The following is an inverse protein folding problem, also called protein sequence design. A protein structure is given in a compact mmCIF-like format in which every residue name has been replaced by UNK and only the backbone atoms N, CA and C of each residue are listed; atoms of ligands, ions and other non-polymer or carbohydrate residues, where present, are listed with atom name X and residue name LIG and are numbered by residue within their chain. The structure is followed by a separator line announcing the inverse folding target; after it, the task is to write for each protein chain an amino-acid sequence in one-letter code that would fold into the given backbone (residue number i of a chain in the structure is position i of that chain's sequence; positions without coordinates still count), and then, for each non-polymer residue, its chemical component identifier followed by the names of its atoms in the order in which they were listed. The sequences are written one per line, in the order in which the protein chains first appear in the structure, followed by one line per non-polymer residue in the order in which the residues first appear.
data_IF_328897414460
#
_entry.id   IF_328897414460
#
_cell.length_a   1.000
_cell.length_b   1.000
_cell.length_c   1.000
_cell.angle_alpha   90.00
_cell.angle_beta   90.00
_cell.angle_gamma   90.00
#
_symmetry.space_group_name_H-M   'P 1'
#
loop_
_entity.id
_entity.type
_entity.pdbx_description
1 polymer ?
#
# COMPACT_ATOMS: atom_id res chain seq x y z
N UNK A 1 9.09 -1.91 -33.80
CA UNK A 1 7.78 -1.51 -33.65
C UNK A 1 8.32 -1.09 -31.33
N UNK A 2 8.42 -0.01 -30.76
CA UNK A 2 8.44 0.55 -29.75
C UNK A 2 7.85 -0.10 -28.74
N UNK A 3 8.96 -1.02 -27.33
CA UNK A 3 8.06 -1.90 -26.68
C UNK A 3 7.77 -0.77 -25.52
N UNK A 4 6.40 -0.59 -25.47
CA UNK A 4 6.35 0.07 -24.34
C UNK A 4 6.37 -0.23 -22.55
N UNK A 5 7.22 0.34 -21.53
CA UNK A 5 7.43 -0.21 -20.67
C UNK A 5 7.20 0.42 -19.49
N UNK A 6 6.50 -0.34 -18.22
CA UNK A 6 6.07 0.72 -17.14
C UNK A 6 6.84 0.75 -15.95
N UNK A 7 7.76 1.68 -16.16
CA UNK A 7 8.96 2.37 -15.11
C UNK A 7 8.14 2.78 -14.16
N UNK A 8 7.14 2.55 -12.89
CA UNK A 8 6.73 2.80 -11.95
C UNK A 8 7.29 3.51 -10.92
N UNK A 9 7.58 5.32 -11.21
CA UNK A 9 8.11 5.94 -10.98
C UNK A 9 8.12 6.17 -9.29
N UNK A 10 6.81 5.65 -9.26
CA UNK A 10 6.73 5.66 -7.77
C UNK A 10 7.55 4.86 -6.93
N UNK A 11 8.30 3.87 -7.49
CA UNK A 11 9.15 3.28 -6.01
C UNK A 11 10.13 4.37 -5.68
N UNK A 12 11.02 5.21 -5.39
CA UNK A 12 11.64 6.13 -5.29
C UNK A 12 10.94 6.93 -3.87
N UNK A 13 9.94 7.70 -4.69
CA UNK A 13 9.10 7.70 -3.22
C UNK A 13 8.25 7.23 -2.33
N UNK A 14 8.06 5.98 -2.61
CA UNK A 14 7.45 4.41 -2.02
C UNK A 14 8.58 3.90 -0.62
N UNK A 15 10.36 3.91 -1.78
CA UNK A 15 11.05 3.51 -0.58
C UNK A 15 11.33 4.36 0.25
N UNK A 16 11.21 5.87 0.46
CA UNK A 16 11.64 6.91 1.17
C UNK A 16 10.34 6.80 1.96
N UNK A 17 9.01 6.64 1.48
CA UNK A 17 8.23 6.38 2.38
C UNK A 17 7.96 5.27 3.14
N UNK A 18 8.39 3.99 2.72
CA UNK A 18 8.88 2.84 3.47
C UNK A 18 9.95 2.79 4.52
N UNK A 19 10.97 3.80 4.31
CA UNK A 19 11.75 3.97 5.17
C UNK A 19 11.65 4.77 6.19
N UNK A 20 10.57 5.79 5.44
CA UNK A 20 10.14 6.27 7.11
C UNK A 20 9.47 5.72 7.99
N UNK A 21 8.17 4.73 7.55
CA UNK A 21 7.58 3.70 8.18
C UNK A 21 8.35 2.87 8.94
N UNK A 22 9.23 2.46 8.03
CA UNK A 22 9.81 1.34 8.83
C UNK A 22 10.72 1.87 10.38
N UNK A 23 11.58 3.38 9.92
CA UNK A 23 12.00 3.70 11.22
C UNK A 23 10.99 4.22 12.64
N UNK A 24 9.81 5.01 12.12
CA UNK A 24 8.61 5.20 12.78
C UNK A 24 8.06 3.98 13.53
N UNK A 25 8.20 2.83 12.79
CA UNK A 25 7.76 1.36 13.50
C UNK A 25 8.68 0.96 14.46
N UNK A 26 10.20 1.13 14.56
CA UNK A 26 11.34 0.75 15.00
C UNK A 26 11.39 1.53 16.32
N UNK A 27 10.75 2.92 16.29
CA UNK A 27 10.86 3.74 17.43
C UNK A 27 9.86 3.58 17.98
N UNK A 28 8.36 3.08 17.76
CA UNK A 28 7.40 2.46 18.48
C UNK A 28 7.65 1.39 18.87
N UNK A 29 8.59 0.28 18.20
CA UNK A 29 8.73 -0.70 19.18
C UNK A 29 9.98 -0.88 20.18
N UNK A 30 11.17 0.43 20.12
CA UNK A 30 11.64 0.85 21.07
C UNK A 30 10.74 1.52 22.40
N UNK A 31 9.72 2.21 22.06
CA UNK A 31 9.21 2.69 22.69
C UNK A 31 8.34 1.80 23.93
N UNK A 32 7.90 1.21 22.91
CA UNK A 32 6.90 -0.38 23.24
C UNK A 32 7.94 -1.30 24.25
N UNK A 33 9.15 -1.24 23.94
CA UNK A 33 9.68 -2.16 24.58
C UNK A 33 10.71 -1.50 25.89
N UNK A 34 10.36 -0.41 25.62
CA UNK A 34 11.02 0.79 27.14
C UNK A 34 9.57 0.42 28.16
N UNK A 35 8.52 1.43 27.67
CA UNK A 35 7.42 0.93 28.44
C UNK A 35 6.63 -0.43 29.11
N UNK A 36 7.31 -1.48 28.64
CA UNK A 36 7.23 -2.69 28.94
C UNK A 36 8.19 -3.35 29.69
N UNK A 37 9.51 -2.60 29.52
CA UNK A 37 10.65 -3.28 30.51
C UNK A 37 10.19 -2.09 31.84
N UNK A 38 10.08 -0.71 32.15
CA UNK A 38 9.19 -0.27 32.65
C UNK A 38 7.92 -0.94 33.98
N UNK A 39 6.84 -1.73 33.33
CA UNK A 39 5.99 -2.68 33.95
C UNK A 39 6.44 -3.79 34.09
N UNK A 40 7.65 -4.57 33.44
CA UNK A 40 8.44 -5.63 34.06
C UNK A 40 9.23 -5.30 35.71
N UNK A 41 9.68 -4.34 35.68
CA UNK A 41 10.47 -3.27 37.21
C UNK A 41 9.82 -3.25 37.92
N UNK A 42 8.64 -2.69 37.33
CA UNK A 42 7.46 -1.87 38.68
C UNK A 42 6.89 -3.80 39.63
N UNK A 43 7.12 -4.80 39.00
CA UNK A 43 6.27 -6.06 39.04
C UNK A 43 7.25 -6.77 39.92
N UNK A 44 8.84 -6.45 40.09
CA UNK A 44 9.61 -7.35 41.20
C UNK A 44 9.82 -7.30 42.42
N UNK A 45 8.61 -6.66 42.93
CA UNK A 45 9.10 -6.27 44.39
C UNK A 45 8.01 -6.92 44.97
N UNK A 46 7.04 -7.96 45.31
CA UNK A 46 6.46 -8.62 46.19
C UNK A 46 6.36 -9.92 45.95
N UNK A 47 7.14 -10.28 47.81
CA UNK A 47 7.16 -11.70 47.88
C UNK A 47 6.30 -12.11 47.93
N UNK A 48 5.66 -12.37 46.81
CA UNK A 48 4.65 -13.92 46.95
C UNK A 48 5.18 -14.95 47.63
N UNK A 49 4.04 -15.18 48.91
CA UNK A 49 4.20 -16.59 50.00
C UNK A 49 3.39 -17.18 48.84
N UNK A 50 4.39 -18.90 48.79
CA UNK A 50 3.91 -20.10 48.26
C UNK A 50 2.90 -20.51 48.75
N UNK A 51 2.27 -20.98 47.78
CA UNK A 51 0.55 -21.61 48.49
C UNK A 51 0.20 -22.30 49.63
N UNK A 52 1.95 -23.11 49.86
CA UNK A 52 1.91 -23.83 51.16
C UNK A 52 2.23 -23.10 52.70
N UNK A 53 2.31 -21.52 52.52
CA UNK A 53 2.54 -21.47 53.61
C UNK A 53 1.03 -20.37 53.47
N UNK A 54 0.43 -20.48 52.88
CA UNK A 54 -0.81 -19.64 52.91
C UNK A 54 -2.02 -20.04 53.42
N UNK A 55 -2.77 -19.13 54.47
CA UNK A 55 -3.95 -19.32 55.21
C UNK A 55 -4.66 -20.06 54.42
N UNK A 56 -5.89 -20.89 54.66
CA UNK A 56 -7.09 -20.78 54.12
C UNK A 56 -7.93 -19.68 53.36
N UNK A 57 -8.04 -18.96 54.18
CA UNK A 57 -8.39 -17.35 53.58
C UNK A 57 -8.03 -16.54 52.75
N UNK A 58 -6.47 -16.35 52.36
CA UNK A 58 -5.35 -16.04 51.62
C UNK A 58 -5.44 -16.63 50.49
N UNK A 59 -5.77 -17.82 50.39
CA UNK A 59 -5.69 -18.87 49.36
C UNK A 59 -7.27 -18.47 48.66
N UNK A 60 -8.21 -18.15 49.12
CA UNK A 60 -9.27 -17.60 48.39
C UNK A 60 -9.37 -16.38 48.47
N UNK A 61 -8.84 -15.55 48.94
CA UNK A 61 -8.97 -14.03 48.28
C UNK A 61 -7.51 -14.17 47.04
N UNK A 62 -6.91 -14.79 47.07
CA UNK A 62 -5.91 -15.05 45.58
C UNK A 62 -6.83 -16.00 44.49
N UNK A 63 -7.53 -16.91 45.19
CA UNK A 63 -8.61 -17.24 43.72
C UNK A 63 -9.45 -16.00 43.30
N UNK A 64 -10.34 -15.94 43.77
CA UNK A 64 -10.84 -14.81 43.53
C UNK A 64 -9.97 -13.40 42.37
N UNK A 65 -9.27 -13.08 42.68
CA UNK A 65 -8.32 -12.02 42.23
C UNK A 65 -7.77 -12.67 41.04
N UNK A 66 -7.18 -13.95 41.12
CA UNK A 66 -6.91 -15.02 39.82
C UNK A 66 -8.29 -14.66 38.55
N UNK A 67 -9.83 -15.03 39.08
CA UNK A 67 -10.74 -15.38 38.44
C UNK A 67 -11.15 -13.82 38.16
N UNK A 68 -11.19 -12.96 38.67
CA UNK A 68 -11.53 -11.76 38.45
C UNK A 68 -10.39 -11.14 37.10
N UNK A 69 -9.08 -11.43 37.38
CA UNK A 69 -8.44 -11.16 36.39
C UNK A 69 -8.45 -11.90 35.37
N UNK A 70 -8.88 -13.35 35.45
CA UNK A 70 -9.14 -14.33 34.19
C UNK A 70 -10.32 -13.70 33.63
N UNK A 71 -11.37 -13.20 33.83
CA UNK A 71 -12.71 -12.51 33.51
C UNK A 71 -12.01 -11.38 32.76
N UNK A 72 -10.94 -10.31 33.31
CA UNK A 72 -10.55 -9.17 32.59
C UNK A 72 -10.04 -10.01 31.40
N UNK A 73 -9.29 -10.35 31.26
CA UNK A 73 -8.01 -10.82 30.27
C UNK A 73 -9.58 -11.60 28.78
N UNK A 74 -10.33 -12.18 29.91
CA UNK A 74 -10.99 -12.62 28.33
C UNK A 74 -12.08 -11.63 27.77
N UNK A 75 -12.43 -10.33 28.47
CA UNK A 75 -13.33 -9.46 27.81
C UNK A 75 -12.33 -8.23 26.99
N UNK A 76 -10.77 -8.46 27.18
CA UNK A 76 -10.10 -7.94 26.88
C UNK A 76 -9.57 -8.74 25.40
N UNK A 77 -9.23 -9.72 25.38
CA UNK A 77 -9.30 -11.01 24.37
C UNK A 77 -10.39 -11.25 23.50
N UNK A 78 -11.80 -10.96 23.72
CA UNK A 78 -12.93 -11.03 22.74
C UNK A 78 -13.04 -9.68 21.72
N UNK A 79 -12.73 -8.21 22.58
CA UNK A 79 -12.82 -7.34 22.11
C UNK A 79 -11.50 -7.06 21.15
N UNK A 80 -10.51 -7.65 21.39
CA UNK A 80 -9.24 -7.63 20.59
C UNK A 80 -9.45 -8.33 19.21
N UNK A 81 -10.13 -9.56 19.69
CA UNK A 81 -10.20 -10.23 18.41
C UNK A 81 -11.60 -10.01 17.44
N UNK A 82 -12.34 -9.41 18.07
CA UNK A 82 -13.64 -8.58 17.26
C UNK A 82 -13.04 -7.63 16.74
N UNK A 83 -11.82 -6.76 17.17
CA UNK A 83 -11.58 -5.69 16.31
C UNK A 83 -10.38 -6.06 15.17
N UNK A 84 -9.95 -7.83 15.48
CA UNK A 84 -8.87 -7.58 14.27
C UNK A 84 -9.64 -8.32 13.31
N UNK A 85 -10.70 -8.71 13.22
CA UNK A 85 -11.79 -9.30 12.48
C UNK A 85 -12.45 -7.95 11.52
N UNK A 86 -12.55 -7.28 12.29
CA UNK A 86 -13.13 -5.90 11.52
C UNK A 86 -11.72 -5.36 10.95
N UNK A 87 -10.57 -5.10 11.12
CA UNK A 87 -9.61 -4.56 10.58
C UNK A 87 -9.10 -5.39 9.04
N UNK A 88 -9.49 -6.77 9.00
CA UNK A 88 -9.56 -8.26 8.58
C UNK A 88 -10.31 -7.65 6.82
N UNK A 89 -11.80 -7.54 7.65
CA UNK A 89 -12.83 -7.30 7.01
C UNK A 89 -12.87 -6.20 6.05
N UNK A 90 -12.39 -4.83 6.71
CA UNK A 90 -12.15 -3.65 6.01
C UNK A 90 -10.53 -3.74 5.36
N UNK A 91 -9.78 -4.13 5.54
CA UNK A 91 -8.60 -3.98 4.66
C UNK A 91 -8.44 -5.53 3.43
N UNK A 92 -9.67 -5.96 3.58
CA UNK A 92 -9.79 -6.57 1.99
C UNK A 92 -10.69 -6.02 1.36
N UNK A 93 -11.55 -4.78 1.88
CA UNK A 93 -12.64 -4.34 1.19
C UNK A 93 -11.84 -3.01 0.37
N UNK A 94 -10.66 -2.35 0.63
CA UNK A 94 -9.89 -1.48 0.74
C UNK A 94 -9.19 -2.21 -0.41
N UNK A 95 -8.77 -3.28 -0.01
CA UNK A 95 -8.40 -3.88 -1.63
C UNK A 95 -8.64 -4.12 -2.36
N UNK A 96 -9.94 -4.90 -2.67
CA UNK A 96 -11.11 -4.67 -3.60
C UNK A 96 -11.30 -3.13 -4.34
N UNK A 97 -11.32 -2.58 -3.36
CA UNK A 97 -11.24 -1.36 -4.23
C UNK A 97 -10.57 -0.39 -4.69
N UNK A 98 -9.15 -0.58 -4.22
CA UNK A 98 -8.35 -0.32 -4.78
C UNK A 98 -7.82 -1.09 -6.04
N UNK A 99 -8.18 -2.24 -6.27
CA UNK A 99 -7.94 -3.11 -7.74
C UNK A 99 -9.07 -2.48 -8.43
N UNK A 100 -10.38 -2.34 -7.80
CA UNK A 100 -11.69 -1.87 -8.75
C UNK A 100 -11.12 -0.80 -9.44
N UNK A 101 -10.47 0.29 -8.55
CA UNK A 101 -10.45 2.08 -9.28
C UNK A 101 -8.70 2.28 -9.62
N UNK A 102 -7.82 1.36 -9.35
CA UNK A 102 -6.67 1.47 -10.11
C UNK A 102 -6.41 2.39 -11.23
N UNK A 103 -7.18 1.50 -12.13
CA UNK A 103 -7.19 2.20 -13.38
C UNK A 103 -7.63 3.39 -13.80
N UNK A 104 -9.24 3.46 -12.99
CA UNK A 104 -9.81 5.14 -13.17
C UNK A 104 -9.10 6.61 -13.65
N UNK A 105 -7.95 6.60 -12.43
CA UNK A 105 -7.36 7.73 -12.99
C UNK A 105 -6.32 8.06 -14.47
N UNK A 106 -5.83 6.82 -14.86
CA UNK A 106 -5.61 6.58 -15.80
C UNK A 106 -5.77 6.59 -17.08
N UNK A 107 -7.13 5.93 -17.06
CA UNK A 107 -8.53 6.05 -18.19
C UNK A 107 -8.57 7.23 -18.62
N UNK A 108 -9.07 7.99 -17.21
CA UNK A 108 -9.21 9.48 -17.51
C UNK A 108 -8.36 10.47 -18.49
N UNK A 109 -7.16 10.00 -18.19
CA UNK A 109 -6.32 10.90 -18.38
C UNK A 109 -6.03 10.65 -19.93
N UNK A 110 -6.31 9.31 -20.68
CA UNK A 110 -6.24 8.88 -22.04
C UNK A 110 -7.16 9.07 -22.67
N UNK A 111 -8.20 9.70 -21.89
CA UNK A 111 -10.05 9.94 -22.72
C UNK A 111 -9.43 11.01 -24.00
N UNK A 112 -8.89 12.42 -23.63
CA UNK A 112 -8.57 13.34 -24.41
C UNK A 112 -7.49 13.05 -25.63
N UNK A 113 -6.95 11.91 -25.69
CA UNK A 113 -6.16 11.36 -26.51
C UNK A 113 -7.04 10.49 -27.48
N UNK A 114 -8.26 9.70 -27.01
CA UNK A 114 -9.16 9.23 -27.72
C UNK A 114 -10.16 10.11 -28.41
N UNK A 115 -10.49 11.14 -27.66
CA UNK A 115 -11.07 12.40 -28.70
C UNK A 115 -10.79 12.95 -29.72
N UNK A 116 -9.19 13.44 -29.26
CA UNK A 116 -8.38 13.54 -30.67
C UNK A 116 -8.61 12.88 -31.95
N UNK A 117 -8.15 11.63 -31.55
CA UNK A 117 -7.95 10.55 -32.32
C UNK A 117 -9.83 10.77 -33.26
N UNK A 118 -10.67 10.67 -32.58
CA UNK A 118 -12.32 10.69 -33.34
C UNK A 118 -12.19 12.20 -33.84
N UNK A 119 -11.67 13.56 -33.62
CA UNK A 119 -11.91 14.60 -34.35
C UNK A 119 -10.80 14.25 -35.73
N UNK A 120 -9.56 13.68 -35.67
CA UNK A 120 -8.48 13.20 -36.49
C UNK A 120 -9.25 12.71 -37.57
N UNK A 121 -9.89 11.38 -37.33
CA UNK A 121 -10.64 9.98 -37.98
C UNK A 121 -11.59 11.09 -39.02
N UNK A 122 -12.58 12.07 -38.51
CA UNK A 122 -13.75 13.13 -38.82
C UNK A 122 -13.50 13.73 -39.85
N UNK A 123 -12.65 14.71 -39.33
CA UNK A 123 -11.33 15.11 -40.67
C UNK A 123 -10.78 14.30 -41.56
N UNK A 124 -10.17 13.04 -41.35
CA UNK A 124 -9.49 12.53 -42.75
C UNK A 124 -10.89 12.27 -43.73
N UNK A 125 -11.85 11.90 -43.02
CA UNK A 125 -13.09 11.90 -44.28
C UNK A 125 -13.59 12.67 -45.47
N UNK A 126 -13.20 13.82 -44.92
CA UNK A 126 -13.85 15.36 -45.10
C UNK A 126 -12.65 16.12 -46.40
N UNK A 127 -11.50 15.60 -45.99
CA UNK A 127 -10.47 16.57 -46.20
C UNK A 127 -9.29 15.84 -47.38
N UNK A 128 -8.80 16.37 -48.58
CA UNK A 128 -8.28 15.48 -49.66
C UNK A 128 -7.31 15.77 -49.44
N UNK A 129 -6.22 16.95 -48.62
CA UNK A 129 -4.96 16.87 -48.33
C UNK A 129 -4.37 16.32 -46.89
N UNK A 130 -3.92 14.75 -46.90
CA UNK A 130 -3.34 14.10 -45.47
C UNK A 130 -2.53 15.61 -44.87
N UNK A 131 -2.01 16.42 -45.01
CA UNK A 131 -1.06 16.94 -44.15
C UNK A 131 -1.49 17.72 -42.74
N UNK A 132 -2.50 18.30 -42.68
CA UNK A 132 -3.38 18.39 -41.37
C UNK A 132 -3.70 17.08 -40.68
N UNK A 133 -3.97 15.93 -41.30
CA UNK A 133 -4.27 14.41 -40.70
C UNK A 133 -2.81 13.76 -39.82
N UNK A 134 -1.83 14.45 -40.51
CA UNK A 134 -0.54 13.53 -39.84
C UNK A 134 -0.48 14.92 -38.88
N UNK A 135 -0.22 15.55 -39.09
CA UNK A 135 0.06 16.95 -37.94
C UNK A 135 -0.84 16.99 -36.80
N UNK A 136 -2.17 16.73 -36.81
CA UNK A 136 -3.07 16.21 -35.79
C UNK A 136 -2.55 14.49 -35.13
N UNK A 137 -2.52 13.68 -35.86
CA UNK A 137 -2.16 12.57 -35.01
C UNK A 137 -0.52 12.80 -34.57
N UNK A 138 -0.02 13.42 -34.98
CA UNK A 138 1.43 13.61 -33.93
C UNK A 138 1.44 14.50 -32.85
N UNK A 139 0.41 15.32 -33.14
CA UNK A 139 0.14 15.90 -31.36
C UNK A 139 -0.97 15.11 -30.45
N UNK A 140 -1.22 14.18 -31.30
CA UNK A 140 -2.45 13.39 -30.22
C UNK A 140 -1.36 12.36 -29.94
N UNK A 141 -0.36 11.68 -30.63
CA UNK A 141 0.46 10.47 -30.06
C UNK A 141 1.95 11.26 -28.75
N UNK A 142 1.87 12.78 -28.73
CA UNK A 142 2.95 13.42 -28.12
C UNK A 142 2.02 13.98 -26.47
N UNK A 143 0.45 13.96 -27.06
CA UNK A 143 0.30 14.15 -25.83
C UNK A 143 -0.41 12.66 -24.69
N UNK A 144 -0.51 11.78 -26.04
CA UNK A 144 -0.34 10.35 -25.05
C UNK A 144 0.54 9.96 -24.33
N UNK A 145 1.97 10.09 -25.19
CA UNK A 145 2.99 9.77 -24.40
C UNK A 145 3.48 10.19 -22.57
N UNK A 146 3.08 11.25 -22.97
CA UNK A 146 3.05 12.44 -21.84
C UNK A 146 2.03 12.38 -21.05
N UNK A 147 0.85 11.70 -21.40
CA UNK A 147 -0.01 11.44 -20.25
C UNK A 147 0.58 9.97 -19.64
N UNK A 148 0.87 9.21 -20.19
CA UNK A 148 1.71 7.94 -19.81
C UNK A 148 2.93 7.83 -19.63
N UNK A 149 3.58 8.56 -19.19
CA UNK A 149 5.11 9.45 -18.69
C UNK A 149 4.74 10.01 -17.13
N UNK A 150 3.55 10.32 -17.14
CA UNK A 150 3.00 10.92 -15.85
C UNK A 150 2.72 10.19 -15.39
N UNK A 151 1.78 8.81 -15.58
CA UNK A 151 1.47 7.84 -15.15
C UNK A 151 2.71 7.32 -14.26
N UNK A 152 3.88 7.46 -14.69
CA UNK A 152 4.94 6.68 -14.35
C UNK A 152 5.61 5.64 -15.43
N UNK A 153 5.31 5.75 -16.98
CA UNK A 153 5.49 5.14 -18.28
C UNK A 153 6.98 5.52 -18.54
N UNK A 154 7.99 5.13 -18.98
CA UNK A 154 9.22 5.33 -20.13
C UNK A 154 9.59 4.76 -20.67
N UNK A 155 9.83 5.56 -22.17
CA UNK A 155 10.25 5.13 -23.38
C UNK A 155 11.78 4.50 -23.14
N UNK A 156 11.99 2.52 -23.81
CA UNK A 156 13.00 1.91 -23.78
C UNK A 156 13.65 2.24 -25.10
N UNK A 157 14.71 2.71 -24.82
CA UNK A 157 15.56 3.09 -26.28
C UNK A 157 16.10 1.93 -27.06
N UNK A 158 15.52 1.21 -27.87
CA UNK A 158 16.48 0.00 -28.16
C UNK A 158 17.08 0.06 -29.54
N UNK A 159 17.24 1.20 -29.99
CA UNK A 159 17.95 1.93 -30.90
C UNK A 159 18.90 2.13 -30.84
N UNK A 160 20.34 1.14 -31.26
CA UNK A 160 21.74 1.35 -31.06
C UNK A 160 22.31 1.64 -30.07
N UNK A 161 21.58 0.34 -28.34
CA UNK A 161 21.58 -0.02 -27.18
C UNK A 161 22.39 -1.29 -27.47
N UNK A 162 22.95 -2.40 -26.57
CA UNK A 162 23.46 -2.99 -26.33
C UNK A 162 22.03 -4.14 -26.39
N UNK A 163 21.81 -5.37 -26.73
CA UNK A 163 20.50 -6.26 -26.58
C UNK A 163 20.80 -7.01 -25.14
N UNK A 164 19.04 -6.26 -24.09
CA UNK A 164 18.76 -7.20 -23.01
C UNK A 164 17.83 -7.55 -22.79
N UNK A 165 17.29 -8.55 -22.48
CA UNK A 165 16.76 -9.86 -22.79
C UNK A 165 15.21 -9.42 -21.71
N UNK A 166 15.63 -8.62 -20.80
CA UNK A 166 14.55 -8.05 -19.95
C UNK A 166 13.65 -6.55 -20.41
N UNK A 167 14.46 -6.29 -21.83
CA UNK A 167 13.89 -5.08 -21.79
C UNK A 167 13.43 -5.28 -23.33
N UNK A 168 14.26 -6.23 -24.14
CA UNK A 168 14.38 -5.85 -25.62
C UNK A 168 13.64 -7.57 -25.99
N UNK A 169 12.62 -7.34 -27.13
CA UNK A 169 12.25 -8.64 -27.41
C UNK A 169 12.79 -8.92 -29.12
N UNK A 170 12.73 -10.06 -29.70
CA UNK A 170 13.57 -10.42 -30.41
C UNK A 170 13.20 -10.66 -31.61
#
# INVERSE_FOLDING_TARGET
MSGIEIKINEERDKVEAYKKMDKEGERKTEDLKEQNKDFREAGREKKVKRPEEMTKRELLEKVKEIEIKAQENYDLYTRTYAEMENIKKRGKKEREDLAKFANESLIKEILPAIDNLEKAISHANNDTDPSGLVKGLEMTLGGLMKTLEKSGLKEVEAVGKPFDPNFHEA
#
